data_IF_537839411794
#
_entry.id   IF_537839411794
#
_cell.length_a   1.000
_cell.length_b   1.000
_cell.length_c   1.000
_cell.angle_alpha   90.00
_cell.angle_beta   90.00
_cell.angle_gamma   90.00
#
_symmetry.space_group_name_H-M   'P 1'
#
loop_
_entity.id
_entity.type
_entity.pdbx_description
1 polymer ?
#
# COMPACT_ATOMS: atom_id res chain seq x y z
N UNK A 1 -14.81 18.79 -9.95
CA UNK A 1 -14.30 20.15 -8.84
C UNK A 1 -14.40 19.41 -8.08
N UNK A 2 -13.10 19.68 -6.97
CA UNK A 2 -13.20 19.66 -5.51
C UNK A 2 -11.96 20.18 -4.88
N UNK A 3 -12.80 20.77 -3.57
CA UNK A 3 -11.69 21.34 -2.55
C UNK A 3 -10.84 20.98 -2.22
N UNK A 4 -9.29 21.43 -1.81
CA UNK A 4 -8.31 20.95 -1.03
C UNK A 4 -8.58 21.65 0.53
N UNK A 5 -9.04 21.15 1.30
CA UNK A 5 -8.84 21.80 2.46
C UNK A 5 -7.84 21.17 3.35
N UNK A 6 -6.81 21.63 3.44
CA UNK A 6 -5.74 21.15 5.08
C UNK A 6 -5.96 21.92 5.86
N UNK A 7 -5.98 21.53 7.13
CA UNK A 7 -5.98 22.00 8.43
C UNK A 7 -5.35 20.82 9.32
N UNK A 8 -3.64 21.11 9.60
CA UNK A 8 -2.95 20.78 10.56
C UNK A 8 -3.35 21.51 11.95
N UNK A 9 -3.08 20.54 12.51
CA UNK A 9 -3.54 20.70 14.52
C UNK A 9 -2.64 19.20 15.08
N UNK A 10 -1.09 20.13 15.36
CA UNK A 10 -0.31 19.49 16.62
C UNK A 10 -0.62 19.74 17.94
N UNK A 11 0.00 18.33 18.43
CA UNK A 11 -0.32 18.21 20.24
C UNK A 11 -0.49 17.43 20.81
N UNK A 12 0.46 16.64 21.11
CA UNK A 12 0.83 16.21 22.52
C UNK A 12 0.68 14.25 22.91
N UNK A 13 1.87 14.33 22.93
CA UNK A 13 2.76 13.49 23.74
C UNK A 13 2.01 12.57 25.21
N UNK A 14 1.91 10.69 25.20
CA UNK A 14 3.38 10.31 25.98
C UNK A 14 2.23 9.06 25.94
N UNK A 15 3.76 7.90 25.66
CA UNK A 15 3.18 6.51 26.28
C UNK A 15 4.17 5.78 24.82
N UNK A 16 5.60 5.41 24.89
CA UNK A 16 6.12 4.40 24.02
C UNK A 16 5.55 3.23 24.63
N UNK A 17 5.68 1.77 24.01
CA UNK A 17 6.80 1.23 23.51
C UNK A 17 7.33 0.55 21.98
N UNK A 18 8.89 1.71 21.94
CA UNK A 18 9.64 0.84 21.15
C UNK A 18 8.94 0.00 19.95
N UNK A 19 9.12 -0.13 18.58
CA UNK A 19 9.22 -0.49 17.49
C UNK A 19 10.23 -0.62 17.36
N UNK A 20 11.06 -0.92 17.41
CA UNK A 20 12.41 -1.02 16.89
C UNK A 20 12.28 -2.01 15.92
N UNK A 21 11.99 -0.95 14.41
CA UNK A 21 12.16 -2.23 13.12
C UNK A 21 13.25 -1.40 12.72
N UNK A 22 14.67 -2.05 13.01
CA UNK A 22 15.87 -1.30 12.88
C UNK A 22 16.00 -1.27 11.02
N UNK A 23 16.73 -0.07 10.69
CA UNK A 23 17.05 -0.20 9.01
C UNK A 23 18.03 -0.66 8.75
N UNK A 24 17.98 -1.84 8.01
CA UNK A 24 18.90 -2.67 7.28
C UNK A 24 18.63 -2.22 6.28
N UNK A 25 19.44 -1.15 6.01
CA UNK A 25 19.88 -1.03 4.52
C UNK A 25 20.94 -1.98 3.85
N UNK A 26 20.45 -3.02 4.53
CA UNK A 26 21.10 -4.28 3.12
C UNK A 26 21.17 -3.94 1.91
N UNK A 27 22.40 -3.46 1.51
CA UNK A 27 22.76 -3.14 -0.34
C UNK A 27 22.66 -4.72 -0.88
N UNK A 28 21.28 -5.66 -1.53
CA UNK A 28 21.39 -6.45 -1.89
C UNK A 28 21.17 -6.23 -3.48
N UNK A 29 22.01 -6.98 -4.10
CA UNK A 29 22.09 -6.85 -5.24
C UNK A 29 20.59 -6.04 -6.28
N UNK A 30 20.99 -5.11 -6.94
CA UNK A 30 20.26 -4.38 -7.75
C UNK A 30 18.34 -5.29 -7.93
N UNK A 31 17.58 -5.19 -6.71
CA UNK A 31 16.72 -6.17 -6.85
C UNK A 31 15.57 -5.91 -8.19
N UNK A 32 15.73 -6.69 -8.26
CA UNK A 32 14.14 -7.14 -9.97
C UNK A 32 13.42 -6.28 -9.05
N UNK A 33 12.80 -4.87 -9.39
CA UNK A 33 12.20 -4.28 -8.38
C UNK A 33 11.05 -4.73 -8.11
N UNK A 34 10.63 -5.79 -6.96
CA UNK A 34 9.20 -6.56 -6.17
C UNK A 34 8.48 -5.50 -6.52
N UNK A 35 7.34 -5.59 -7.02
CA UNK A 35 5.82 -5.03 -6.06
C UNK A 35 5.67 -4.78 -4.80
N UNK A 36 5.93 -4.16 -4.01
CA UNK A 36 5.80 -3.91 -2.53
C UNK A 36 4.08 -3.39 -2.31
N UNK A 37 3.34 -4.53 -2.31
CA UNK A 37 2.19 -4.24 -1.71
C UNK A 37 2.06 -4.34 -0.20
N UNK A 38 1.09 -3.17 -0.40
CA UNK A 38 0.31 -2.76 0.90
C UNK A 38 -0.77 -3.58 1.33
N UNK A 39 -1.03 -3.85 2.71
CA UNK A 39 -2.45 -4.99 3.85
C UNK A 39 -3.49 -4.25 2.42
N UNK A 40 -4.06 -5.51 1.52
CA UNK A 40 -5.11 -4.88 1.00
C UNK A 40 -6.58 -4.87 1.90
N UNK A 41 -7.62 -4.03 1.74
CA UNK A 41 -8.61 -4.15 2.52
C UNK A 41 -9.96 -4.74 1.50
N UNK A 42 -11.18 -4.59 1.88
CA UNK A 42 -12.26 -4.93 1.83
C UNK A 42 -12.84 -4.13 1.93
N UNK A 43 -13.60 -3.71 1.05
CA UNK A 43 -14.60 -2.19 1.53
C UNK A 43 -16.03 -2.91 1.54
N UNK A 44 -17.23 -2.46 2.29
CA UNK A 44 -18.61 -2.50 2.64
C UNK A 44 -19.07 -3.14 1.34
N UNK A 45 -18.99 -2.64 -0.19
CA UNK A 45 -19.48 -2.68 -1.17
C UNK A 45 -19.30 -4.50 -1.63
N UNK A 46 -18.02 -4.83 -0.82
CA UNK A 46 -17.64 -6.38 -0.94
C UNK A 46 -16.40 -6.29 -2.23
N UNK A 47 -16.12 -4.51 -2.89
CA UNK A 47 -14.32 -4.69 -3.34
C UNK A 47 -13.43 -4.55 -2.77
N UNK A 48 -12.37 -5.14 -3.42
CA UNK A 48 -10.94 -5.33 -2.91
C UNK A 48 -10.33 -4.11 -3.37
N UNK A 49 -9.78 -3.42 -2.64
CA UNK A 49 -8.91 -2.53 -2.72
C UNK A 49 -7.38 -2.50 -2.43
N UNK A 50 -6.32 -2.95 -3.26
CA UNK A 50 -4.91 -3.41 -3.36
C UNK A 50 -4.16 -2.27 -4.35
N UNK A 51 -3.16 -1.65 -3.24
CA UNK A 51 -2.31 -1.31 -3.36
C UNK A 51 -0.57 -1.56 -3.42
N UNK A 52 0.48 -1.12 -3.89
CA UNK A 52 1.52 -1.43 -4.50
C UNK A 52 2.22 -0.25 -5.10
N UNK A 53 3.54 -0.08 -4.83
CA UNK A 53 4.74 0.37 -5.31
C UNK A 53 5.46 -0.46 -6.24
N UNK A 54 5.54 -0.15 -7.32
CA UNK A 54 6.43 -0.28 -8.29
C UNK A 54 7.39 0.43 -9.19
N UNK A 55 8.65 0.76 -9.54
CA UNK A 55 9.14 1.26 -9.91
C UNK A 55 9.59 3.09 -9.66
N UNK A 56 8.81 2.92 -8.09
CA UNK A 56 9.25 3.91 -7.59
C UNK A 56 7.67 4.69 -7.83
N UNK A 57 6.60 3.94 -8.52
CA UNK A 57 5.69 4.70 -8.63
C UNK A 57 4.36 3.90 -7.76
N UNK A 58 3.36 4.83 -7.41
CA UNK A 58 2.31 4.02 -6.73
C UNK A 58 1.06 3.73 -7.35
N UNK A 59 0.69 2.85 -7.17
CA UNK A 59 -0.57 1.91 -8.15
C UNK A 59 -1.85 1.54 -6.58
N UNK A 60 -2.77 2.16 -7.38
CA UNK A 60 -4.08 2.04 -7.04
C UNK A 60 -5.50 1.15 -7.41
N UNK A 61 -5.64 -0.31 -6.96
CA UNK A 61 -6.37 -1.41 -8.10
C UNK A 61 -8.05 -1.14 -7.00
N UNK A 62 -9.35 -1.42 -7.49
CA UNK A 62 -10.67 -1.51 -7.20
C UNK A 62 -11.08 -2.54 -7.93
N UNK A 63 -11.05 -3.89 -7.16
CA UNK A 63 -12.44 -4.56 -8.00
C UNK A 63 -12.88 -5.56 -7.22
N UNK A 64 -13.53 -6.17 -8.36
CA UNK A 64 -14.32 -7.71 -7.42
C UNK A 64 -12.90 -8.51 -6.91
N UNK A 65 -13.24 -9.45 -6.10
CA UNK A 65 -12.44 -10.91 -6.07
C UNK A 65 -13.12 -11.46 -5.04
N UNK A 66 -12.55 -12.95 -5.61
CA UNK A 66 -13.31 -13.93 -4.72
C UNK A 66 -12.55 -13.84 -3.37
N UNK A 67 -11.03 -13.40 -3.04
CA UNK A 67 -10.07 -13.75 -2.29
C UNK A 67 -8.87 -12.54 -2.16
N UNK A 68 -8.65 -12.64 -1.40
CA UNK A 68 -7.16 -11.89 -0.98
C UNK A 68 -6.04 -11.73 -2.10
N UNK A 69 -5.56 -12.81 -2.66
CA UNK A 69 -4.75 -13.52 -3.53
C UNK A 69 -5.36 -13.36 -4.52
N UNK A 70 -6.67 -13.57 -5.06
CA UNK A 70 -6.81 -13.31 -6.20
C UNK A 70 -6.99 -11.72 -6.73
N UNK A 71 -7.33 -11.17 -5.98
CA UNK A 71 -7.60 -9.30 -5.50
C UNK A 71 -5.76 -8.88 -6.22
N UNK A 72 -4.43 -9.55 -5.05
CA UNK A 72 -3.43 -8.97 -5.70
C UNK A 72 -3.10 -9.23 -7.27
N UNK A 73 -3.43 -10.48 -7.18
CA UNK A 73 -3.58 -11.07 -8.79
C UNK A 73 -3.65 -10.17 -10.27
N UNK A 74 -4.72 -9.97 -9.95
CA UNK A 74 -5.85 -9.14 -10.45
C UNK A 74 -5.47 -7.62 -10.84
N UNK A 75 -5.07 -7.05 -9.41
CA UNK A 75 -4.39 -6.02 -9.62
C UNK A 75 -3.02 -5.77 -10.07
N UNK A 76 -2.36 -6.78 -10.24
CA UNK A 76 -1.09 -6.44 -11.08
C UNK A 76 -0.77 -6.78 -12.65
N UNK A 77 -2.19 -7.79 -13.14
CA UNK A 77 -2.28 -7.99 -14.04
C UNK A 77 -2.91 -6.69 -14.53
N UNK A 78 -3.43 -5.74 -13.97
CA UNK A 78 -4.34 -4.53 -14.37
C UNK A 78 -3.24 -3.89 -14.74
N UNK A 79 -1.88 -3.43 -14.62
CA UNK A 79 -1.20 -2.55 -15.17
C UNK A 79 0.29 -3.55 -15.71
N UNK A 80 0.46 -4.77 -15.97
CA UNK A 80 1.74 -5.23 -16.16
C UNK A 80 1.46 -6.46 -16.44
N UNK A 81 0.11 -6.95 -17.15
CA UNK A 81 0.20 -8.25 -17.74
C UNK A 81 0.24 -8.18 -19.53
#
# INVERSE_FOLDING_TARGET
MAEVIIRLSNGTTDLEPETEKDPEQTEQPKPTERPRFSAPHRRDDGQWVVRFEYSGQNYSWVGQADNLKEAMIQAWLAYFD
#
